data_IF_354311886123
#
_entry.id   IF_354311886123
#
_cell.length_a   1.000
_cell.length_b   1.000
_cell.length_c   1.000
_cell.angle_alpha   90.00
_cell.angle_beta   90.00
_cell.angle_gamma   90.00
#
_symmetry.space_group_name_H-M   'P 1'
#
loop_
_entity.id
_entity.type
_entity.pdbx_description
1 polymer ?
#
# COMPACT_ATOMS: atom_id res chain seq x y z
N UNK A 1 11.62 3.78 1.52
CA UNK A 1 11.24 2.60 1.28
C UNK A 1 12.68 2.34 0.12
N UNK A 2 13.37 1.12 0.44
CA UNK A 2 14.31 0.81 -0.84
C UNK A 2 13.48 0.36 -1.82
N UNK A 3 12.63 -0.08 -1.55
CA UNK A 3 12.10 -1.08 -2.23
C UNK A 3 10.54 -0.03 -3.41
N UNK A 4 10.01 0.55 -2.41
CA UNK A 4 9.58 1.90 -3.50
C UNK A 4 10.14 2.89 -3.99
N UNK A 5 11.28 3.05 -4.00
CA UNK A 5 12.20 3.62 -4.53
C UNK A 5 13.07 2.81 -5.59
N UNK A 6 12.82 1.79 -5.23
CA UNK A 6 13.97 1.19 -6.55
C UNK A 6 12.15 0.97 -7.85
N UNK A 7 11.28 0.82 -7.52
CA UNK A 7 10.16 0.39 -8.24
C UNK A 7 9.81 1.94 -9.19
N UNK A 8 10.06 2.96 -8.16
CA UNK A 8 9.65 4.69 -9.43
C UNK A 8 10.97 5.02 -9.58
N UNK A 9 12.16 4.06 -10.38
CA UNK A 9 13.48 4.41 -10.86
C UNK A 9 13.44 3.52 -12.22
N UNK A 10 13.81 3.64 -13.15
CA UNK A 10 14.06 3.24 -14.04
C UNK A 10 15.57 2.12 -14.87
N UNK A 11 15.24 1.72 -13.72
CA UNK A 11 16.62 0.73 -13.49
C UNK A 11 15.91 -0.29 -13.11
N UNK A 12 17.14 -1.42 -13.95
CA UNK A 12 17.00 -2.50 -14.39
C UNK A 12 17.51 -3.25 -12.84
N UNK A 13 17.05 -3.78 -11.67
CA UNK A 13 17.22 -4.66 -10.64
C UNK A 13 16.77 -6.17 -11.08
N UNK A 14 16.79 -6.55 -12.17
CA UNK A 14 16.66 -7.87 -12.69
C UNK A 14 15.69 -9.03 -11.84
N UNK A 15 15.87 -10.27 -11.70
CA UNK A 15 15.16 -10.69 -10.73
C UNK A 15 13.56 -10.29 -10.05
N UNK A 16 14.15 -9.62 -9.24
CA UNK A 16 13.40 -8.28 -8.00
C UNK A 16 12.24 -7.34 -8.82
N UNK A 17 12.48 -7.13 -10.09
CA UNK A 17 11.79 -6.32 -11.12
C UNK A 17 9.93 -7.00 -10.84
N UNK A 18 10.46 -8.58 -10.97
CA UNK A 18 9.39 -9.46 -10.68
C UNK A 18 7.99 -8.92 -9.10
N UNK A 19 9.07 -9.04 -8.51
CA UNK A 19 8.14 -8.08 -6.63
C UNK A 19 8.11 -6.91 -7.19
N UNK A 20 9.16 -5.95 -7.88
CA UNK A 20 8.73 -4.51 -7.97
C UNK A 20 7.20 -4.04 -8.76
N UNK A 21 6.61 -4.85 -9.65
CA UNK A 21 5.78 -4.69 -10.55
C UNK A 21 4.64 -4.66 -9.82
N UNK A 22 4.54 -4.99 -8.86
CA UNK A 22 2.80 -4.53 -7.95
C UNK A 22 3.13 -2.83 -7.40
N UNK A 23 3.80 -2.61 -7.10
CA UNK A 23 4.67 -1.37 -6.60
C UNK A 23 4.53 -1.02 -7.98
N UNK A 24 4.57 -1.03 -9.28
CA UNK A 24 5.04 -0.39 -10.20
C UNK A 24 3.57 0.10 -10.66
N UNK A 25 2.66 -0.88 -10.70
CA UNK A 25 1.32 -0.96 -10.46
C UNK A 25 0.41 0.01 -10.25
N UNK A 26 0.77 -0.27 -8.85
CA UNK A 26 0.31 1.50 -7.55
C UNK A 26 0.67 2.66 -8.37
N UNK A 27 1.86 2.46 -8.65
CA UNK A 27 2.43 4.07 -8.84
C UNK A 27 1.54 4.43 -10.80
N UNK A 28 1.74 3.48 -11.68
CA UNK A 28 0.69 3.22 -12.94
C UNK A 28 -0.73 4.17 -12.42
N UNK A 29 -1.30 3.44 -12.03
CA UNK A 29 -2.71 3.83 -11.35
C UNK A 29 -3.22 5.40 -10.70
N UNK A 30 -1.94 5.56 -9.81
CA UNK A 30 -1.42 7.17 -9.07
C UNK A 30 -1.12 8.15 -9.73
N UNK A 31 -0.59 7.88 -11.45
CA UNK A 31 0.97 8.54 -11.24
C UNK A 31 0.75 10.23 -11.66
N UNK A 32 -0.56 10.42 -12.07
CA UNK A 32 -0.55 11.67 -12.25
C UNK A 32 -0.24 12.79 -10.46
N UNK A 33 -0.79 11.67 -9.55
CA UNK A 33 -0.86 12.25 -7.70
C UNK A 33 0.53 12.27 -7.63
N UNK A 34 1.12 11.11 -7.94
CA UNK A 34 2.71 11.11 -7.42
C UNK A 34 3.87 11.78 -7.68
N UNK A 35 3.88 12.40 -9.26
CA UNK A 35 4.30 13.25 -9.85
C UNK A 35 3.82 14.48 -9.85
N UNK A 36 3.03 14.92 -9.47
CA UNK A 36 2.77 16.11 -8.84
C UNK A 36 3.51 16.13 -7.83
N UNK A 37 4.14 15.36 -6.73
CA UNK A 37 5.54 15.59 -5.67
C UNK A 37 6.84 15.68 -6.05
N UNK A 38 7.77 16.05 -5.45
CA UNK A 38 8.94 16.28 -5.36
C UNK A 38 9.25 15.40 -4.05
N UNK A 39 11.12 15.21 -4.39
CA UNK A 39 12.20 14.75 -3.54
C UNK A 39 11.34 13.62 -2.60
N UNK A 40 11.03 13.70 -1.10
CA UNK A 40 10.76 13.06 -0.39
C UNK A 40 9.36 12.63 0.20
N UNK A 41 8.62 13.50 -0.37
CA UNK A 41 6.81 13.38 -0.52
C UNK A 41 6.89 12.88 -0.90
N UNK A 42 7.28 12.93 -2.60
CA UNK A 42 6.91 12.00 -3.63
C UNK A 42 6.90 10.25 -3.43
N UNK A 43 8.09 10.14 -2.69
CA UNK A 43 8.88 8.82 -1.98
C UNK A 43 7.11 8.34 -0.82
N UNK A 44 7.54 9.77 0.00
CA UNK A 44 6.42 9.19 1.28
C UNK A 44 4.83 8.92 0.81
N UNK A 45 4.52 9.13 0.14
CA UNK A 45 3.04 9.32 -0.42
C UNK A 45 3.35 8.07 -1.06
N UNK A 46 3.91 7.54 -2.21
CA UNK A 46 3.82 6.65 -2.72
C UNK A 46 4.01 5.21 -2.32
N UNK A 47 4.60 5.25 -0.51
CA UNK A 47 4.89 4.41 0.24
C UNK A 47 3.38 4.27 0.78
N UNK A 48 2.39 5.54 1.04
CA UNK A 48 1.08 5.43 1.82
C UNK A 48 0.17 4.98 0.61
N UNK A 49 0.46 4.59 -0.64
CA UNK A 49 -0.21 4.44 -1.58
C UNK A 49 -0.01 3.09 -1.65
N UNK A 50 0.81 2.41 -1.72
CA UNK A 50 1.30 1.30 -1.71
C UNK A 50 1.04 0.50 -0.75
N UNK A 51 0.93 1.27 0.86
CA UNK A 51 0.35 0.40 1.79
C UNK A 51 -1.36 0.73 2.08
N UNK A 52 -1.93 1.23 1.52
CA UNK A 52 -3.16 1.32 1.02
C UNK A 52 -4.06 0.22 -0.04
N UNK A 53 -3.14 -0.17 -1.30
CA UNK A 53 -3.23 -1.29 -1.89
C UNK A 53 -2.87 -2.58 -1.35
N UNK A 54 -1.69 -2.92 -0.34
CA UNK A 54 -2.15 -4.10 0.28
C UNK A 54 -2.51 -4.39 1.12
N UNK A 55 -3.18 -3.05 1.99
CA UNK A 55 -4.36 -3.39 2.90
C UNK A 55 -5.48 -3.63 2.01
N UNK A 56 -6.13 -3.45 1.03
CA UNK A 56 -7.01 -3.91 0.25
C UNK A 56 -6.77 -4.97 -0.20
N UNK A 57 -5.82 -5.40 -0.83
CA UNK A 57 -5.48 -7.20 -1.11
C UNK A 57 -5.65 -7.89 -0.12
N UNK A 58 -5.21 -7.62 1.12
CA UNK A 58 -5.18 -8.54 2.25
C UNK A 58 -7.14 -8.28 3.02
N UNK A 59 -7.26 -7.58 2.74
CA UNK A 59 -9.39 -7.64 2.91
C UNK A 59 -9.86 -8.46 1.77
N UNK A 60 -9.04 -8.58 0.38
CA UNK A 60 -10.01 -9.25 -0.38
C UNK A 60 -9.76 -10.44 -0.45
N UNK A 61 -8.44 -11.02 0.17
CA UNK A 61 -8.67 -12.59 0.66
C UNK A 61 -9.62 -13.93 1.12
N UNK A 62 -9.73 -14.80 0.56
CA UNK A 62 -10.73 -15.37 1.35
C UNK A 62 -10.47 -15.77 2.76
N UNK A 63 -9.74 -15.46 3.50
CA UNK A 63 -8.97 -16.07 4.50
C UNK A 63 -9.99 -14.57 5.69
N UNK A 64 -9.98 -13.37 5.48
CA UNK A 64 -10.43 -12.17 5.87
C UNK A 64 -11.94 -11.93 5.29
N UNK A 65 -12.28 -12.18 3.98
CA UNK A 65 -13.92 -12.53 3.53
C UNK A 65 -14.85 -13.55 4.11
N UNK A 66 -14.50 -14.79 4.34
CA UNK A 66 -14.50 -15.67 5.26
C UNK A 66 -15.18 -15.22 7.03
N UNK A 67 -13.84 -14.78 7.67
CA UNK A 67 -13.84 -14.09 8.72
C UNK A 67 -14.87 -13.12 9.39
N UNK A 68 -15.01 -12.47 8.13
CA UNK A 68 -16.49 -11.33 8.27
C UNK A 68 -17.75 -11.88 7.95
N UNK A 69 -17.68 -12.78 6.98
CA UNK A 69 -18.86 -13.72 6.32
C UNK A 69 -19.51 -14.81 7.51
N UNK A 70 -18.42 -14.98 8.50
CA UNK A 70 -19.19 -15.79 9.86
C UNK A 70 -19.58 -14.81 11.01
N UNK A 71 -19.33 -13.74 10.84
CA UNK A 71 -19.34 -12.41 11.71
C UNK A 71 -18.61 -12.38 12.88
N UNK A 72 -17.31 -12.78 12.81
CA UNK A 72 -15.99 -12.84 13.34
C UNK A 72 -15.32 -11.18 13.50
N UNK A 73 -15.06 -10.54 14.34
CA UNK A 73 -14.93 -9.26 14.81
C UNK A 73 -12.95 -9.23 14.18
N UNK A 74 -12.94 -8.80 13.05
CA UNK A 74 -11.72 -8.65 12.45
C UNK A 74 -11.55 -7.25 11.84
N UNK A 75 -10.32 -6.44 12.23
CA UNK A 75 -10.03 -5.02 11.36
C UNK A 75 -8.16 -5.11 10.57
N UNK A 76 -8.47 -4.78 9.54
CA UNK A 76 -7.12 -4.71 8.65
C UNK A 76 -6.82 -3.11 8.69
N UNK A 77 -5.65 -2.65 9.47
CA UNK A 77 -5.30 -1.31 9.72
C UNK A 77 -3.77 -1.07 8.64
N UNK A 78 -3.37 -0.48 7.83
CA UNK A 78 -2.46 0.53 7.46
C UNK A 78 -1.58 1.39 8.19
N UNK A 79 -0.40 0.83 8.43
CA UNK A 79 0.96 1.26 9.58
C UNK A 79 1.54 1.40 8.90
N UNK A 80 2.38 2.93 8.52
CA UNK A 80 4.05 3.05 8.13
C UNK A 80 4.82 3.36 9.42
N UNK A 81 6.07 2.85 9.26
CA UNK A 81 7.50 3.05 10.17
C UNK A 81 7.95 4.35 9.44
N UNK A 82 8.09 5.32 10.14
CA UNK A 82 9.64 6.37 9.79
C UNK A 82 10.90 6.14 10.69
N UNK A 83 12.14 5.47 9.53
CA UNK A 83 13.22 5.24 10.22
C UNK A 83 13.67 6.91 10.21
N UNK A 84 13.16 7.75 10.28
CA UNK A 84 13.72 9.17 10.67
C UNK A 84 13.71 9.56 11.79
N UNK A 85 12.51 9.12 12.50
CA UNK A 85 12.18 9.36 13.67
C UNK A 85 11.39 8.56 14.81
N UNK A 86 11.91 7.44 13.95
CA UNK A 86 11.43 6.07 14.82
C UNK A 86 10.07 5.81 15.28
N UNK A 87 8.87 6.81 14.34
CA UNK A 87 7.62 6.97 14.58
C UNK A 87 6.71 5.62 14.19
N UNK A 88 6.06 5.64 14.92
CA UNK A 88 4.81 4.60 13.97
C UNK A 88 3.87 5.62 13.23
N UNK A 89 3.23 5.51 12.31
CA UNK A 89 2.34 6.67 11.84
C UNK A 89 1.16 5.85 11.31
N UNK A 90 0.08 6.32 11.87
CA UNK A 90 -0.96 5.27 11.32
C UNK A 90 -1.72 6.47 10.09
N UNK A 91 -1.88 5.55 8.98
CA UNK A 91 -2.34 6.55 7.92
C UNK A 91 -3.82 6.71 7.59
N UNK A 92 -4.44 6.57 8.45
CA UNK A 92 -5.99 6.59 8.65
C UNK A 92 -6.38 5.52 8.12
N UNK A 93 -5.85 4.32 7.43
CA UNK A 93 -6.85 2.94 6.76
C UNK A 93 -6.94 2.18 7.59
N UNK A 94 -8.40 2.10 8.21
CA UNK A 94 -8.90 1.16 8.94
C UNK A 94 -10.28 0.55 7.91
N UNK A 95 -10.30 -1.02 8.09
CA UNK A 95 -11.28 -1.83 7.74
C UNK A 95 -11.52 -2.58 8.22
N UNK A 96 -12.91 -2.70 8.28
CA UNK A 96 -13.71 -3.44 9.53
C UNK A 96 -14.37 -4.54 9.29
N UNK A 97 -14.99 -4.44 7.77
CA UNK A 97 -15.88 -5.11 6.87
C UNK A 97 -15.88 -4.97 5.64
N UNK A 98 -16.40 -5.91 4.81
CA UNK A 98 -16.38 -5.69 3.58
C UNK A 98 -16.95 -4.32 2.42
N UNK A 99 -18.28 -3.90 3.24
CA UNK A 99 -18.80 -2.78 2.82
C UNK A 99 -18.01 -0.98 2.85
N UNK A 100 -16.98 -1.31 3.24
CA UNK A 100 -15.88 -0.32 3.74
C UNK A 100 -14.85 -0.31 2.30
N UNK A 101 -14.61 -1.48 1.74
CA UNK A 101 -13.78 -1.83 0.58
C UNK A 101 -13.74 -0.76 -0.83
N UNK A 102 -12.91 0.02 -1.41
CA UNK A 102 -13.03 0.69 -2.80
C UNK A 102 -13.67 -0.36 -3.61
N UNK A 103 -14.43 0.42 -4.83
CA UNK A 103 -15.36 -0.86 -5.77
C UNK A 103 -16.08 -2.16 -5.48
N UNK A 104 -16.64 -2.48 -4.94
CA UNK A 104 -17.50 -2.84 -4.48
C UNK A 104 -18.22 -3.65 -5.84
#
# INVERSE_FOLDING_TARGET
>A
CGAVQAALSDENHGLIDNWLRKIQEVYRAHQAEVDAKTGTQRLDYMCELNIAAQVANVCRTTIVQNAWQRGQQLSVHGWVYGLKDGLLHNIGLSISGPEQLPGG
#
